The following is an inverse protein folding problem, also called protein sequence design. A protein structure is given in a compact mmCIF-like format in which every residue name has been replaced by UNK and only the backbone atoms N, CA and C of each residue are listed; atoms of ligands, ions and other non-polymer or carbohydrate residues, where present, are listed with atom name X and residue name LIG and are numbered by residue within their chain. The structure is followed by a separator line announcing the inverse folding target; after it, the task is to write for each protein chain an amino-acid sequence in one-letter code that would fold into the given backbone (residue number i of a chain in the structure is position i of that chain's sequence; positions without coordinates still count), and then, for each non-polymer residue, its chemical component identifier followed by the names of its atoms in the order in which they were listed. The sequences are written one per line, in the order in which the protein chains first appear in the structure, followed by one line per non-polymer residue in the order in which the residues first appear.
data_IF_230571554998
#
_entry.id   IF_230571554998
#
_cell.length_a   1.000
_cell.length_b   1.000
_cell.length_c   1.000
_cell.angle_alpha   90.00
_cell.angle_beta   90.00
_cell.angle_gamma   90.00
#
_symmetry.space_group_name_H-M   'P 1'
#
loop_
_entity.id
_entity.type
_entity.pdbx_description
1 polymer ?
#
# COMPACT_ATOMS: atom_id res chain seq x y z
N UNK A 1 -3.34 -2.10 1.79
CA UNK A 1 -2.33 -2.22 2.97
C UNK A 1 -3.19 -3.73 3.54
N UNK A 2 -4.26 -3.82 3.99
CA UNK A 2 -5.01 -4.66 4.53
C UNK A 2 -4.49 -6.27 4.21
N UNK A 3 -4.80 -6.49 2.99
CA UNK A 3 -4.69 -8.22 2.13
C UNK A 3 -3.48 -7.91 1.79
N UNK A 4 -2.23 -7.01 2.27
CA UNK A 4 -0.75 -7.64 1.91
C UNK A 4 -0.29 -7.49 3.15
N UNK A 5 -0.92 -7.40 4.48
CA UNK A 5 -0.59 -8.10 6.23
C UNK A 5 -1.22 -9.15 6.10
N UNK A 6 -3.24 -9.04 6.22
CA UNK A 6 -3.83 -10.50 6.36
C UNK A 6 -3.82 -11.50 5.74
N UNK A 7 -3.72 -11.43 4.20
CA UNK A 7 -4.60 -11.88 3.45
C UNK A 7 -3.21 -12.19 1.87
N UNK A 8 -2.25 -12.38 1.88
CA UNK A 8 -0.83 -12.01 0.77
C UNK A 8 -1.39 -12.88 0.10
N UNK A 9 -1.82 -14.20 -0.44
CA UNK A 9 -2.38 -14.78 -1.67
C UNK A 9 -3.39 -14.23 -2.36
N UNK A 10 -3.88 -12.89 -1.91
CA UNK A 10 -5.18 -11.88 -2.60
C UNK A 10 -4.03 -11.50 -3.41
N UNK A 11 -2.90 -10.83 -3.03
CA UNK A 11 -2.39 -9.91 -4.20
C UNK A 11 -1.31 -10.87 -5.13
N UNK A 12 -1.23 -10.14 -6.33
CA UNK A 12 0.00 -10.93 -7.30
C UNK A 12 1.12 -11.49 -6.53
N UNK A 13 2.26 -11.78 -6.71
CA UNK A 13 3.40 -12.40 -6.09
C UNK A 13 4.69 -10.93 -6.40
N UNK A 14 4.37 -10.50 -7.46
CA UNK A 14 4.96 -9.17 -7.53
C UNK A 14 4.72 -7.93 -7.01
N UNK A 15 3.34 -7.42 -6.58
CA UNK A 15 3.25 -6.86 -5.80
C UNK A 15 3.58 -6.99 -4.45
N UNK A 16 3.80 -7.88 -3.55
CA UNK A 16 3.87 -8.29 -2.48
C UNK A 16 5.53 -8.46 -2.50
N UNK A 17 5.75 -8.37 -3.33
CA UNK A 17 7.44 -8.27 -3.05
C UNK A 17 8.03 -6.35 -2.96
N UNK A 18 7.25 -6.13 -3.82
CA UNK A 18 7.40 -4.24 -4.14
C UNK A 18 7.05 -3.86 -2.72
N UNK A 19 5.67 -4.60 -2.34
CA UNK A 19 5.63 -3.64 -1.04
C UNK A 19 6.08 -3.60 0.00
N UNK A 20 7.14 -5.12 0.36
CA UNK A 20 7.75 -5.73 0.73
C UNK A 20 9.20 -4.82 1.23
N UNK A 21 9.49 -4.36 -0.45
CA UNK A 21 10.80 -3.78 -0.47
C UNK A 21 10.36 -2.58 -0.03
N UNK A 22 9.24 -1.82 -0.01
CA UNK A 22 9.47 -0.59 0.46
C UNK A 22 8.94 -0.16 2.02
N UNK A 23 8.19 -1.44 2.47
CA UNK A 23 8.35 -1.61 3.81
C UNK A 23 8.98 -1.49 5.02
N UNK A 24 10.57 -1.94 4.28
CA UNK A 24 11.38 -2.35 5.18
C UNK A 24 10.84 -2.71 6.94
N UNK A 25 10.52 -3.72 7.04
CA UNK A 25 10.24 -4.39 8.20
C UNK A 25 10.02 -5.51 8.33
N UNK A 26 10.68 -5.91 9.74
CA UNK A 26 11.02 -7.54 10.11
C UNK A 26 9.58 -8.53 9.53
N UNK A 27 9.89 -9.44 8.76
CA UNK A 27 8.37 -10.10 8.37
C UNK A 27 8.20 -10.74 9.99
N UNK A 28 8.76 -11.41 10.97
CA UNK A 28 8.04 -11.74 12.14
C UNK A 28 7.03 -10.32 12.93
N UNK A 29 7.57 -9.20 12.59
CA UNK A 29 6.14 -8.60 13.10
C UNK A 29 5.49 -8.77 12.19
N UNK A 30 5.31 -9.22 11.07
CA UNK A 30 3.84 -9.36 9.98
C UNK A 30 3.08 -10.40 10.43
N UNK A 31 4.02 -11.12 10.59
CA UNK A 31 3.40 -12.84 10.92
C UNK A 31 3.15 -12.55 12.41
N UNK A 32 3.30 -11.74 13.25
CA UNK A 32 2.54 -11.45 14.98
C UNK A 32 1.40 -10.63 14.72
N UNK A 33 1.22 -9.75 13.64
CA UNK A 33 0.04 -9.18 13.49
C UNK A 33 -1.04 -10.32 13.17
N UNK A 34 -0.72 -11.04 12.38
CA UNK A 34 -1.70 -12.26 11.72
C UNK A 34 -2.04 -12.88 12.57
N UNK A 35 -1.31 -13.46 13.53
CA UNK A 35 -1.29 -14.35 14.55
C UNK A 35 -2.14 -13.72 15.65
N UNK A 36 -1.66 -12.53 16.16
CA UNK A 36 -2.89 -11.58 16.34
C UNK A 36 -4.63 -11.26 16.09
N UNK A 37 -4.60 -11.36 14.51
CA UNK A 37 -5.59 -11.34 13.72
C UNK A 37 -6.18 -12.45 14.51
N UNK A 38 -6.19 -13.63 14.13
CA UNK A 38 -6.66 -15.30 14.17
C UNK A 38 -6.47 -15.41 15.45
N UNK A 39 -5.99 -14.70 16.44
CA UNK A 39 -6.67 -15.04 17.95
C UNK A 39 -5.53 -15.84 18.17
N UNK A 40 -4.26 -16.72 17.60
CA UNK A 40 -3.31 -17.62 17.50
C UNK A 40 -2.43 -17.03 18.90
N UNK A 41 -2.08 -15.81 18.83
CA UNK A 41 -1.71 -15.16 19.32
C UNK A 41 -2.68 -13.81 20.68
N UNK A 42 -2.35 -13.94 22.00
CA UNK A 42 -3.16 -13.43 22.56
C UNK A 42 -2.49 -12.87 23.72
N UNK A 43 -2.77 -11.57 24.08
CA UNK A 43 -2.10 -10.89 24.93
C UNK A 43 -2.51 -11.14 26.52
N UNK A 44 -1.55 -11.30 27.44
CA UNK A 44 -1.83 -11.76 29.16
C UNK A 44 -1.89 -13.30 28.68
N UNK A 45 -1.81 -14.16 28.01
CA UNK A 45 -1.48 -15.10 28.13
C UNK A 45 -0.60 -15.92 27.16
N UNK A 46 0.11 -16.95 27.06
CA UNK A 46 1.07 -17.55 27.02
C UNK A 46 0.54 -18.80 26.06
N UNK A 47 0.37 -18.52 24.74
CA UNK A 47 -0.03 -19.35 23.97
C UNK A 47 0.96 -20.25 23.08
N UNK A 48 1.95 -20.16 23.15
CA UNK A 48 3.66 -20.68 22.91
C UNK A 48 4.19 -19.70 21.40
N UNK A 49 3.96 -18.46 21.55
CA UNK A 49 4.13 -17.85 20.85
C UNK A 49 5.13 -16.54 20.82
N UNK A 50 5.75 -16.49 21.71
CA UNK A 50 6.43 -16.03 22.60
C UNK A 50 8.23 -15.87 21.75
N UNK A 51 8.42 -17.17 21.17
CA UNK A 51 9.88 -17.29 20.56
C UNK A 51 9.96 -16.46 19.34
N UNK A 52 8.45 -15.92 18.36
CA UNK A 52 8.43 -15.51 17.50
C UNK A 52 8.93 -14.09 17.66
N UNK A 53 7.98 -13.37 18.44
CA UNK A 53 9.01 -11.65 18.55
C UNK A 53 10.03 -11.92 19.69
N UNK A 54 10.39 -12.66 20.43
CA UNK A 54 11.20 -12.86 21.19
C UNK A 54 12.71 -13.32 20.14
N UNK A 55 12.81 -14.13 19.67
CA UNK A 55 14.24 -14.74 18.80
C UNK A 55 14.19 -12.82 17.77
N UNK A 56 12.89 -12.23 17.31
CA UNK A 56 13.27 -10.72 16.73
C UNK A 56 14.32 -9.61 17.68
N UNK A 57 13.54 -9.67 19.39
CA UNK A 57 13.78 -8.73 20.12
C UNK A 57 16.11 -9.08 20.46
N UNK A 58 16.12 -10.71 20.51
CA UNK A 58 17.36 -11.24 20.42
C UNK A 58 18.35 -10.65 19.33
N UNK A 59 17.51 -10.47 18.36
CA UNK A 59 18.51 -10.22 16.98
C UNK A 59 18.89 -8.76 17.27
N UNK A 60 17.65 -7.70 17.24
CA UNK A 60 17.67 -6.69 17.68
C UNK A 60 18.23 -5.90 18.86
N UNK A 61 19.05 -6.87 19.53
CA UNK A 61 19.53 -6.37 21.33
C UNK A 61 18.66 -5.74 21.74
N UNK A 62 17.01 -6.13 21.82
CA UNK A 62 16.37 -5.75 22.36
C UNK A 62 15.89 -6.77 23.82
N UNK A 63 15.16 -6.58 24.85
CA UNK A 63 14.53 -7.48 26.28
C UNK A 63 13.62 -8.16 25.77
N UNK A 64 14.43 -9.83 25.81
CA UNK A 64 13.25 -10.60 25.36
C UNK A 64 11.84 -10.95 25.43
N UNK A 65 11.74 -10.09 26.86
CA UNK A 65 10.54 -10.02 27.78
C UNK A 65 9.48 -8.79 26.67
N UNK A 66 10.01 -8.17 25.63
CA UNK A 66 9.14 -7.11 24.89
C UNK A 66 8.01 -7.68 23.96
N UNK A 67 9.01 -8.92 23.62
CA UNK A 67 8.48 -9.78 22.72
C UNK A 67 7.29 -11.33 23.42
N UNK A 68 7.21 -10.93 24.40
CA UNK A 68 6.55 -12.29 24.98
C UNK A 68 5.12 -11.56 25.30
N UNK A 69 3.82 -12.06 24.14
CA UNK A 69 3.14 -11.59 24.34
C UNK A 69 2.07 -11.78 26.31
N UNK A 70 2.43 -12.93 26.60
CA UNK A 70 2.04 -12.44 28.43
C UNK A 70 2.32 -11.42 29.25
N UNK A 71 3.63 -11.28 28.74
CA UNK A 71 4.27 -10.19 29.64
C UNK A 71 4.16 -8.56 29.01
N UNK A 72 4.36 -8.43 27.57
CA UNK A 72 4.28 -7.32 27.11
C UNK A 72 2.87 -6.46 26.55
N UNK A 73 2.10 -6.07 27.24
CA UNK A 73 0.83 -5.94 26.74
C UNK A 73 0.68 -3.92 26.59
N UNK A 74 0.66 -3.05 25.50
CA UNK A 74 0.26 -4.11 24.10
C UNK A 74 2.43 -3.73 23.43
N UNK A 75 2.67 -5.03 23.07
CA UNK A 75 3.97 -4.73 22.45
C UNK A 75 4.54 -3.17 22.32
N UNK A 76 5.84 -2.78 22.69
CA UNK A 76 5.97 -1.68 23.07
C UNK A 76 6.60 -0.95 21.74
N UNK A 77 6.44 0.65 20.94
CA UNK A 77 6.93 1.23 20.01
C UNK A 77 7.97 0.96 19.05
N UNK A 78 9.24 0.86 20.26
CA UNK A 78 10.63 0.31 19.73
C UNK A 78 10.44 -0.43 18.89
N UNK A 79 10.08 -1.66 19.54
CA UNK A 79 9.61 -3.28 18.86
C UNK A 79 8.90 -2.84 17.24
N UNK A 80 8.05 -1.66 17.35
CA UNK A 80 7.02 -1.60 16.26
C UNK A 80 7.67 -0.85 15.07
N UNK A 81 8.94 0.07 15.68
CA UNK A 81 9.36 0.86 14.59
C UNK A 81 10.93 0.32 14.27
N UNK A 82 11.02 -1.05 14.91
CA UNK A 82 12.54 -1.20 14.48
C UNK A 82 13.89 -0.64 14.81
N UNK A 83 13.40 -0.41 16.06
CA UNK A 83 14.45 0.63 16.79
C UNK A 83 15.00 1.91 15.97
N UNK A 84 14.23 2.36 15.32
CA UNK A 84 14.51 3.25 14.20
C UNK A 84 14.62 4.88 14.77
N UNK A 85 13.70 5.08 15.68
CA UNK A 85 13.76 6.53 16.64
C UNK A 85 13.08 6.17 18.12
N UNK A 86 13.77 4.63 18.70
CA UNK A 86 13.51 4.43 19.70
C UNK A 86 12.20 4.19 20.16
N UNK A 87 11.19 4.53 20.98
CA UNK A 87 9.68 4.68 21.44
C UNK A 87 8.66 6.16 20.83
N UNK A 88 9.28 7.03 19.86
CA UNK A 88 8.51 7.88 19.23
C UNK A 88 8.06 7.76 17.97
N UNK A 89 6.73 7.99 17.95
CA UNK A 89 5.85 7.81 16.89
C UNK A 89 6.12 8.38 15.96
N UNK A 90 6.28 9.84 16.05
CA UNK A 90 6.24 11.22 15.35
C UNK A 90 7.67 10.81 14.46
N UNK A 91 8.96 10.70 15.58
CA UNK A 91 10.17 10.44 14.55
C UNK A 91 10.18 9.46 13.71
N UNK A 92 9.52 8.14 14.00
CA UNK A 92 9.63 7.11 13.31
C UNK A 92 8.53 7.46 11.97
N UNK A 93 7.35 8.47 12.42
CA UNK A 93 7.31 8.72 11.05
C UNK A 93 8.00 9.46 9.68
N UNK A 94 8.51 10.54 10.46
CA UNK A 94 9.10 11.38 10.13
C UNK A 94 10.27 11.05 9.58
N UNK A 95 11.24 9.90 10.09
CA UNK A 95 12.42 9.29 9.59
C UNK A 95 11.54 8.51 8.46
N UNK A 96 10.87 7.72 8.57
CA UNK A 96 9.89 7.14 7.07
C UNK A 96 9.13 7.79 6.38
N UNK A 97 9.53 8.91 6.19
CA UNK A 97 8.95 9.95 5.39
C UNK A 97 9.97 10.39 4.52
N UNK A 98 11.03 10.15 5.05
CA UNK A 98 12.32 10.98 4.16
C UNK A 98 13.00 9.96 3.87
N UNK A 99 12.98 8.90 4.21
CA UNK A 99 13.45 7.52 3.65
C UNK A 99 12.89 7.27 2.36
N UNK A 100 11.65 6.91 2.57
CA UNK A 100 10.54 6.59 1.56
C UNK A 100 10.68 7.32 0.20
N UNK A 101 10.93 9.00 0.85
CA UNK A 101 11.07 9.83 -0.15
C UNK A 101 12.26 10.21 -1.28
N UNK A 102 12.97 9.74 -0.22
CA UNK A 102 14.55 9.28 -1.24
C UNK A 102 14.49 8.28 -2.10
N UNK A 103 13.57 7.18 -1.69
CA UNK A 103 13.94 6.18 -1.85
C UNK A 103 13.29 6.35 -3.55
N UNK A 104 11.77 7.05 -3.55
CA UNK A 104 11.08 7.29 -4.51
C UNK A 104 11.67 7.97 -5.34
N UNK A 105 12.03 8.93 -4.74
CA UNK A 105 12.87 9.97 -5.86
C UNK A 105 13.72 9.36 -6.65
N UNK A 106 14.65 8.46 -5.99
CA UNK A 106 15.83 7.39 -6.72
C UNK A 106 15.02 6.89 -8.11
N UNK A 107 13.65 6.24 -7.54
CA UNK A 107 13.08 5.89 -8.65
C UNK A 107 12.21 6.46 -9.83
N UNK A 108 11.80 7.71 -9.18
CA UNK A 108 10.75 8.55 -10.11
C UNK A 108 11.27 9.41 -11.48
N UNK A 109 12.70 10.24 -10.35
CA UNK A 109 13.71 11.16 -11.12
C UNK A 109 13.90 11.01 -12.56
N UNK A 110 14.81 9.73 -12.78
CA UNK A 110 15.42 9.41 -13.81
C UNK A 110 14.31 8.58 -14.97
N UNK A 111 12.88 8.44 -14.79
CA UNK A 111 11.68 7.96 -15.41
C UNK A 111 11.65 9.59 -15.53
N UNK A 112 11.19 10.90 -14.97
CA UNK A 112 10.33 12.40 -15.47
C UNK A 112 11.95 12.81 -16.40
N UNK A 113 13.05 12.08 -15.95
CA UNK A 113 13.99 13.01 -16.80
C UNK A 113 14.50 12.31 -18.27
N UNK A 114 14.13 11.04 -18.78
CA UNK A 114 13.96 10.49 -19.73
C UNK A 114 12.82 10.86 -20.62
N UNK A 115 11.62 10.76 -19.70
CA UNK A 115 10.27 11.19 -20.49
C UNK A 115 10.61 12.97 -20.97
N UNK A 116 11.21 13.68 -20.01
CA UNK A 116 11.76 15.44 -20.73
C UNK A 116 12.26 14.78 -21.86
N UNK A 117 13.49 14.18 -22.06
CA UNK A 117 14.67 14.08 -22.62
C UNK A 117 13.83 13.35 -24.22
N UNK A 118 12.72 12.34 -24.35
CA UNK A 118 12.27 11.88 -25.43
C UNK A 118 11.13 13.16 -25.88
N UNK A 119 10.73 13.83 -24.75
CA UNK A 119 9.22 14.86 -25.58
C UNK A 119 9.94 15.98 -26.05
N UNK A 120 11.44 16.45 -25.92
CA UNK A 120 12.66 17.56 -26.18
C UNK A 120 12.81 16.77 -27.55
N UNK A 121 13.14 15.31 -28.14
CA UNK A 121 13.17 15.05 -29.30
C UNK A 121 12.22 14.78 -30.38
N UNK A 122 11.17 14.89 -29.77
CA UNK A 122 9.95 14.11 -30.85
C UNK A 122 8.80 15.29 -31.43
N UNK A 123 9.15 16.47 -30.71
CA UNK A 123 8.23 17.50 -30.43
C UNK A 123 8.82 18.65 -30.88
N UNK A 124 8.47 20.05 -31.93
CA UNK A 124 8.95 20.74 -32.09
C UNK A 124 9.15 21.98 -30.90
N UNK A 125 10.07 22.45 -30.57
CA UNK A 125 10.47 22.87 -28.90
C UNK A 125 10.09 24.10 -29.51
N UNK A 126 9.16 24.50 -28.44
CA UNK A 126 8.50 25.49 -28.15
C UNK A 126 9.03 26.35 -26.84
N UNK A 127 9.73 25.71 -26.31
CA UNK A 127 10.08 27.03 -25.06
C UNK A 127 11.33 26.28 -24.89
N UNK A 128 11.76 26.94 -23.66
CA UNK A 128 13.45 26.61 -22.73
C UNK A 128 12.92 25.52 -21.95
N UNK A 129 14.70 24.98 -22.35
CA UNK A 129 14.97 23.35 -21.54
C UNK A 129 14.77 23.24 -20.00
N UNK A 130 15.23 24.68 -18.88
CA UNK A 130 14.45 24.43 -18.07
C UNK A 130 13.16 24.47 -17.77
N UNK A 131 12.54 25.18 -18.59
CA UNK A 131 10.94 24.53 -18.17
C UNK A 131 10.42 23.40 -18.19
N UNK A 132 11.31 22.62 -19.11
CA UNK A 132 10.63 21.32 -19.16
C UNK A 132 11.32 20.43 -17.68
N UNK A 133 13.05 20.74 -17.63
CA UNK A 133 13.45 20.09 -16.84
C UNK A 133 12.78 20.55 -15.20
N UNK A 134 12.19 21.77 -14.51
CA UNK A 134 11.58 22.23 -14.14
C UNK A 134 10.05 21.14 -13.16
N UNK A 135 9.85 21.31 -15.00
CA UNK A 135 8.32 20.62 -14.80
C UNK A 135 8.61 18.69 -14.74
N UNK A 136 9.87 18.41 -15.00
CA UNK A 136 10.17 16.70 -14.71
C UNK A 136 10.64 16.63 -13.05
N UNK A 137 11.12 17.81 -12.53
CA UNK A 137 11.77 17.62 -11.27
C UNK A 137 10.35 18.10 -10.18
N UNK A 138 9.88 18.70 -10.89
CA UNK A 138 8.32 18.89 -9.92
C UNK A 138 7.14 17.79 -9.70
N UNK A 139 7.37 17.26 -11.40
CA UNK A 139 6.38 15.98 -11.71
C UNK A 139 7.38 15.15 -10.19
N UNK A 140 8.55 14.56 -10.54
CA UNK A 140 9.32 13.74 -9.47
C UNK A 140 8.86 13.48 -8.15
N UNK A 141 9.32 15.22 -7.35
CA UNK A 141 9.32 15.41 -6.40
C UNK A 141 7.72 15.02 -5.65
N UNK A 142 6.76 15.80 -6.42
CA UNK A 142 5.23 15.42 -6.23
C UNK A 142 4.95 13.65 -6.02
N UNK A 143 5.11 13.17 -7.15
CA UNK A 143 4.86 11.28 -7.28
C UNK A 143 5.87 10.89 -6.07
N UNK A 144 6.94 11.36 -5.51
CA UNK A 144 7.63 10.86 -4.24
C UNK A 144 6.84 11.57 -3.02
N UNK A 145 6.66 12.92 -3.06
CA UNK A 145 5.97 13.06 -1.54
C UNK A 145 4.95 12.33 -1.79
N UNK A 146 3.93 11.53 -2.79
CA UNK A 146 2.54 11.13 -2.43
C UNK A 146 3.14 9.86 -2.25
N UNK A 147 3.92 9.16 -2.28
CA UNK A 147 4.70 7.45 -1.91
C UNK A 147 5.05 7.85 -0.47
N UNK A 148 6.21 8.88 -0.55
CA UNK A 148 6.59 9.09 1.15
C UNK A 148 5.53 9.25 2.24
N UNK A 149 4.84 10.37 1.84
CA UNK A 149 3.41 10.26 2.59
C UNK A 149 2.26 9.16 2.94
N UNK A 150 2.00 8.52 1.58
CA UNK A 150 1.33 7.22 1.66
C UNK A 150 2.25 6.10 3.17
N UNK A 151 3.05 6.10 2.92
CA UNK A 151 3.91 4.94 3.65
C UNK A 151 4.08 5.47 5.22
N UNK A 152 4.54 7.00 5.41
CA UNK A 152 4.70 7.55 6.93
C UNK A 152 3.07 7.34 7.38
N UNK A 153 2.35 7.94 6.96
CA UNK A 153 0.52 7.82 7.19
C UNK A 153 0.19 7.06 7.43
N UNK A 154 0.86 5.62 6.93
CA UNK A 154 0.03 4.14 7.26
C UNK A 154 0.75 3.98 8.58
N UNK A 155 2.14 4.30 8.81
CA UNK A 155 2.57 4.00 9.86
C UNK A 155 2.63 4.49 11.29
N UNK A 156 2.36 6.16 10.96
CA UNK A 156 1.81 7.15 11.97
C UNK A 156 0.04 6.35 12.17
N UNK A 157 -0.73 6.00 11.29
CA UNK A 157 -2.24 6.25 11.37
C UNK A 157 -2.40 4.23 12.27
N UNK A 158 -1.22 3.71 12.14
CA UNK A 158 -1.41 2.41 12.64
C UNK A 158 -0.69 3.15 14.29
N UNK A 159 0.20 3.44 14.33
CA UNK A 159 0.97 4.15 15.83
C UNK A 159 -0.36 5.19 16.25
N UNK A 160 -0.91 5.69 15.86
CA UNK A 160 -2.04 7.06 16.42
C UNK A 160 -3.22 6.42 16.97
N UNK A 161 -3.96 4.94 15.98
CA UNK A 161 -5.03 4.02 16.70
C UNK A 161 -4.27 3.29 17.61
N UNK A 162 -3.14 2.62 18.13
CA UNK A 162 -2.48 2.22 19.02
C UNK A 162 -1.97 2.72 20.40
N UNK A 163 -1.68 3.74 20.11
CA UNK A 163 -1.56 4.78 21.13
C UNK A 163 -1.93 5.75 21.94
N UNK A 164 -2.58 6.03 21.51
CA UNK A 164 -3.76 7.84 21.81
C UNK A 164 -4.97 7.06 20.98
N UNK A 165 -5.27 7.03 19.76
CA UNK A 165 -6.95 7.24 20.11
C UNK A 165 -7.54 5.86 20.22
N UNK A 166 -6.97 4.50 20.06
CA UNK A 166 -7.35 3.72 20.48
C UNK A 166 -7.89 2.77 21.74
N UNK A 167 -6.70 3.48 22.44
CA UNK A 167 -7.04 3.20 23.92
C UNK A 167 -8.12 4.03 24.64
N UNK A 168 -8.11 5.25 24.07
CA UNK A 168 -9.53 5.92 24.67
C UNK A 168 -10.48 5.71 24.26
N UNK A 169 -10.69 4.94 23.12
CA UNK A 169 -11.76 4.56 22.48
C UNK A 169 -12.53 3.50 22.72
N UNK A 170 -11.67 2.35 22.43
CA UNK A 170 -12.00 1.03 23.16
C UNK A 170 -11.82 0.31 24.37
N UNK A 171 -11.16 1.33 25.32
CA UNK A 171 -10.56 1.03 26.27
C UNK A 171 -8.97 1.05 26.44
N UNK A 172 -8.20 0.33 27.80
CA UNK A 172 -6.82 0.14 28.16
C UNK A 172 -6.98 -1.61 28.27
N UNK A 173 -7.97 -1.86 28.30
CA UNK A 173 -7.89 -3.55 29.33
C UNK A 173 -7.31 -4.34 27.87
N UNK A 174 -6.47 -5.70 28.55
CA UNK A 174 -5.71 -6.40 27.44
C UNK A 174 -6.65 -7.10 26.02
N UNK A 175 -8.06 -7.14 26.44
CA UNK A 175 -9.36 -7.74 25.26
C UNK A 175 -8.99 -6.00 24.18
N UNK A 176 -8.77 -4.79 25.05
CA UNK A 176 -9.11 -3.64 23.68
C UNK A 176 -7.76 -3.48 23.13
N UNK A 177 -6.48 -3.97 23.98
CA UNK A 177 -5.49 -3.99 23.50
C UNK A 177 -5.56 -5.16 22.11
N UNK A 178 -5.50 -5.87 22.10
CA UNK A 178 -5.74 -7.19 21.63
C UNK A 178 -6.59 -7.22 20.52
N UNK A 179 -8.25 -6.25 20.66
CA UNK A 179 -8.51 -5.55 19.48
C UNK A 179 -8.21 -4.71 18.61
N UNK A 180 -7.28 -3.82 18.90
CA UNK A 180 -6.41 -2.46 18.75
C UNK A 180 -5.73 -3.30 17.59
N UNK A 181 -4.55 -4.15 18.02
CA UNK A 181 -3.43 -5.03 16.99
C UNK A 181 -4.16 -5.75 16.17
N UNK A 182 -5.43 -6.86 16.70
CA UNK A 182 -5.81 -7.66 16.10
C UNK A 182 -6.57 -6.84 14.26
N UNK A 183 -6.45 -5.97 14.59
CA UNK A 183 -6.88 -5.29 13.11
C UNK A 183 -7.37 -3.87 12.95
N UNK A 184 -7.64 -2.98 14.44
CA UNK A 184 -8.03 -1.92 13.89
C UNK A 184 -7.02 -0.86 13.69
N UNK A 185 -5.94 -0.87 14.41
CA UNK A 185 -4.78 -0.51 13.89
C UNK A 185 -4.58 -0.32 12.30
N UNK A 186 -4.60 -1.32 11.48
CA UNK A 186 -4.32 -1.68 9.85
C UNK A 186 -5.29 -0.86 9.34
N UNK A 187 -6.81 -1.23 9.67
CA UNK A 187 -7.68 -0.65 9.21
C UNK A 187 -7.32 1.20 9.65
N UNK A 188 -7.08 1.65 10.35
CA UNK A 188 -7.37 2.85 10.56
C UNK A 188 -5.73 3.21 9.90
N UNK A 189 -5.12 2.92 9.76
CA UNK A 189 -3.66 3.31 8.72
C UNK A 189 -3.80 2.80 6.98
N UNK A 190 -4.57 2.34 6.66
CA UNK A 190 -5.18 1.89 5.58
C UNK A 190 -6.43 3.20 5.30
N UNK A 191 -7.15 4.14 6.26
CA UNK A 191 -7.86 4.96 5.86
C UNK A 191 -6.99 5.99 5.89
N UNK A 192 -6.33 6.32 6.87
CA UNK A 192 -5.51 7.75 7.01
C UNK A 192 -4.16 7.49 5.91
N UNK A 193 -3.50 6.74 5.37
CA UNK A 193 -2.86 6.80 4.27
C UNK A 193 -3.43 7.19 2.73
N UNK A 194 -4.89 6.53 2.88
CA UNK A 194 -5.49 6.83 1.58
C UNK A 194 -5.89 8.37 1.10
N UNK A 195 -5.57 9.39 1.97
CA UNK A 195 -5.77 10.54 2.11
C UNK A 195 -3.97 11.00 1.54
N UNK A 196 -3.30 10.40 1.29
CA UNK A 196 -2.12 10.81 0.54
C UNK A 196 -2.25 11.03 -1.37
N UNK A 197 -3.29 10.35 -1.65
CA UNK A 197 -3.56 10.75 -3.18
C UNK A 197 -3.80 12.10 -3.20
N UNK A 198 -4.21 12.74 -2.25
CA UNK A 198 -4.89 14.33 -2.26
C UNK A 198 -3.15 14.98 -2.91
N UNK A 199 -1.95 14.53 -2.34
CA UNK A 199 -0.73 15.04 -3.30
C UNK A 199 -0.57 15.19 -5.13
N UNK A 200 -1.01 14.19 -5.24
CA UNK A 200 -1.33 14.09 -6.53
C UNK A 200 -2.26 14.94 -7.81
N UNK A 201 -1.76 15.27 -8.73
CA UNK A 201 -2.39 15.52 -9.76
C UNK A 201 -3.78 14.77 -10.07
N UNK A 202 -4.89 15.80 -10.09
CA UNK A 202 -6.56 15.17 -10.38
C UNK A 202 -6.40 14.16 -11.92
N UNK A 203 -5.64 13.92 -12.85
CA UNK A 203 -5.09 13.66 -13.55
C UNK A 203 -4.83 11.79 -13.48
N UNK A 204 -3.45 12.17 -12.80
CA UNK A 204 -3.11 10.86 -12.07
C UNK A 204 -3.73 10.07 -10.87
N UNK A 205 -4.21 11.17 -10.50
CA UNK A 205 -5.30 10.23 -9.28
C UNK A 205 -6.03 9.78 -10.38
N UNK A 206 -7.09 9.89 -11.11
CA UNK A 206 -7.95 9.41 -11.91
C UNK A 206 -6.92 7.66 -12.49
N UNK A 207 -5.63 8.01 -12.96
CA UNK A 207 -5.07 6.97 -13.56
C UNK A 207 -4.41 5.93 -12.08
N UNK A 208 -4.38 6.52 -10.96
CA UNK A 208 -3.93 5.55 -9.90
C UNK A 208 -5.42 4.86 -9.27
N UNK A 209 -6.24 5.45 -9.83
CA UNK A 209 -7.62 5.22 -9.41
C UNK A 209 -8.02 3.67 -10.01
N UNK A 210 -7.96 3.85 -11.16
CA UNK A 210 -8.15 3.18 -12.39
C UNK A 210 -6.90 1.93 -12.00
N UNK A 211 -5.97 1.84 -11.33
CA UNK A 211 -4.87 0.67 -11.57
C UNK A 211 -5.07 0.05 -9.62
N UNK A 212 -5.47 0.58 -8.60
CA UNK A 212 -6.00 0.50 -8.16
C UNK A 212 -7.13 -0.29 -7.68
N UNK A 213 -7.90 0.73 -7.95
CA UNK A 213 -9.59 0.10 -7.36
C UNK A 213 -10.00 -1.26 -8.14
N UNK A 214 -9.77 -1.88 -8.90
CA UNK A 214 -9.78 -3.10 -9.85
C UNK A 214 -9.48 -4.68 -8.65
N UNK A 215 -8.04 -3.96 -8.64
CA UNK A 215 -7.45 -4.78 -7.89
C UNK A 215 -7.61 -5.05 -6.23
N UNK A 216 -8.03 -3.92 -5.56
CA UNK A 216 -8.55 -3.90 -4.55
C UNK A 216 -10.21 -4.69 -4.59
N UNK A 217 -10.73 -4.73 -5.61
CA UNK A 217 -12.06 -5.48 -6.00
C UNK A 217 -12.43 -6.53 -6.01
N UNK A 218 -11.09 -7.38 -6.92
CA UNK A 218 -10.71 -8.21 -6.97
C UNK A 218 -10.12 -9.36 -5.63
N UNK A 219 -10.07 -8.43 -4.60
CA UNK A 219 -9.40 -9.26 -3.93
C UNK A 219 -10.85 -9.50 -2.38
N UNK A 220 -11.98 -9.37 -3.07
CA UNK A 220 -13.11 -9.46 -2.59
C UNK A 220 -14.16 -10.56 -3.14
N UNK A 221 -13.53 -11.09 -4.24
CA UNK A 221 -14.39 -12.43 -5.19
C UNK A 221 -12.90 -13.41 -4.90
N UNK A 222 -13.35 -14.01 -5.24
CA UNK A 222 -12.35 -15.38 -5.26
C UNK A 222 -11.22 -15.74 -6.92
N UNK A 223 -10.32 -16.05 -6.21
CA UNK A 223 -9.41 -15.85 -7.21
C UNK A 223 -9.61 -16.80 -8.21
N UNK A 224 -10.03 -18.20 -7.71
CA UNK A 224 -10.81 -18.85 -9.39
C UNK A 224 -11.76 -19.42 -8.73
N UNK A 225 -12.90 -19.36 -9.45
CA UNK A 225 -14.23 -19.58 -9.18
C UNK A 225 -13.98 -21.27 -9.65
N UNK A 226 -14.64 -22.01 -8.76
CA UNK A 226 -15.03 -23.04 -9.60
C UNK A 226 -15.58 -23.80 -10.48
N UNK A 227 -16.29 -24.94 -10.75
CA UNK A 227 -16.32 -25.49 -12.22
C UNK A 227 -17.60 -25.04 -12.82
N UNK A 228 -18.30 -25.44 -11.64
CA UNK A 228 -19.85 -24.99 -11.73
C UNK A 228 -20.15 -23.44 -11.58
N UNK A 229 -18.86 -22.53 -11.30
CA UNK A 229 -19.85 -21.05 -11.09
C UNK A 229 -18.59 -20.16 -12.39
N UNK A 230 -17.81 -20.92 -13.11
CA UNK A 230 -16.89 -20.42 -13.96
C UNK A 230 -18.06 -19.25 -14.90
N UNK A 231 -19.10 -19.78 -15.16
CA UNK A 231 -20.45 -18.75 -15.99
C UNK A 231 -20.51 -17.67 -15.19
N UNK A 232 -20.18 -17.36 -14.36
CA UNK A 232 -20.28 -15.87 -13.90
C UNK A 232 -18.90 -14.85 -13.99
N UNK A 233 -17.58 -15.45 -13.99
CA UNK A 233 -16.77 -15.33 -14.83
C UNK A 233 -16.96 -14.77 -16.55
N UNK A 234 -17.37 -15.53 -16.71
CA UNK A 234 -18.19 -15.48 -18.18
C UNK A 234 -18.65 -14.43 -18.76
N UNK A 235 -19.77 -14.19 -18.10
CA UNK A 235 -20.56 -13.64 -18.25
C UNK A 235 -20.31 -12.11 -17.85
N UNK A 236 -19.88 -11.61 -16.70
CA UNK A 236 -19.09 -10.65 -16.54
C UNK A 236 -18.29 -10.16 -17.48
N UNK A 237 -16.97 -10.92 -17.95
CA UNK A 237 -16.23 -10.99 -19.40
C UNK A 237 -17.21 -10.32 -20.19
N UNK A 238 -18.06 -11.12 -20.89
CA UNK A 238 -19.26 -10.93 -22.14
C UNK A 238 -19.82 -9.76 -21.84
N UNK A 239 -19.87 -9.70 -20.54
CA UNK A 239 -20.59 -8.02 -20.76
C UNK A 239 -20.00 -7.23 -20.48
N UNK A 240 -18.85 -7.30 -20.16
CA UNK A 240 -17.71 -6.46 -20.15
C UNK A 240 -17.27 -5.80 -21.93
N UNK A 241 -16.89 -6.85 -22.33
CA UNK A 241 -16.46 -7.11 -24.01
C UNK A 241 -17.64 -6.15 -24.92
N UNK A 242 -18.58 -6.70 -24.50
CA UNK A 242 -20.21 -5.54 -25.33
C UNK A 242 -20.69 -4.68 -25.10
N UNK A 243 -20.24 -4.18 -23.90
CA UNK A 243 -19.78 -2.45 -23.63
C UNK A 243 -18.60 -2.01 -24.25
N UNK A 244 -17.71 -1.97 -24.38
CA UNK A 244 -16.45 -2.07 -24.73
C UNK A 244 -16.76 -1.62 -26.50
N UNK A 245 -17.23 -3.00 -26.92
CA UNK A 245 -17.54 -3.25 -28.50
C UNK A 245 -18.46 -2.09 -28.70
N UNK A 246 -19.63 -2.02 -28.01
CA UNK A 246 -20.92 -1.23 -28.50
C UNK A 246 -20.01 0.06 -28.58
N UNK A 247 -19.32 0.81 -27.78
CA UNK A 247 -18.61 1.98 -27.32
C UNK A 247 -17.69 2.22 -28.06
N UNK A 248 -16.84 1.28 -28.93
CA UNK A 248 -16.04 1.63 -30.52
C UNK A 248 -17.25 1.38 -31.64
N UNK A 249 -18.41 1.11 -31.34
CA UNK A 249 -18.89 1.47 -32.62
C UNK A 249 -19.88 2.31 -32.80
N UNK A 250 -20.34 3.14 -31.46
CA UNK A 250 -21.03 3.92 -31.37
C UNK A 250 -20.30 5.61 -31.07
N UNK A 251 -18.89 5.32 -30.50
CA UNK A 251 -18.29 6.40 -30.47
C UNK A 251 -16.68 6.77 -30.49
N UNK A 252 -15.72 6.48 -31.01
CA UNK A 252 -14.68 5.89 -31.04
C UNK A 252 -13.73 6.89 -30.46
N UNK A 253 -14.01 8.06 -29.91
CA UNK A 253 -13.37 9.11 -29.52
C UNK A 253 -13.28 8.62 -28.04
N UNK A 254 -14.32 7.91 -27.79
CA UNK A 254 -14.44 7.46 -26.33
C UNK A 254 -13.24 6.28 -25.66
N UNK A 255 -13.01 5.61 -26.69
CA UNK A 255 -11.88 4.79 -26.00
C UNK A 255 -10.38 4.99 -26.20
N UNK A 256 -9.62 5.53 -25.45
CA UNK A 256 -8.41 6.02 -25.45
C UNK A 256 -7.32 5.12 -25.99
N UNK A 257 -6.55 5.26 -26.38
CA UNK A 257 -4.78 4.79 -26.14
C UNK A 257 -4.80 3.68 -27.21
N UNK A 258 -4.12 2.29 -27.44
CA UNK A 258 -3.72 1.60 -28.09
C UNK A 258 -5.11 0.71 -28.33
N UNK A 259 -5.95 0.55 -27.41
CA UNK A 259 -6.73 -0.59 -27.47
C UNK A 259 -7.55 0.02 -28.26
N UNK A 260 -7.98 1.56 -28.39
CA UNK A 260 -9.03 2.48 -29.18
C UNK A 260 -8.54 2.25 -30.67
N UNK A 261 -7.28 2.34 -31.03
CA UNK A 261 -6.25 1.98 -32.16
C UNK A 261 -6.80 0.75 -32.95
N UNK A 262 -6.07 -0.41 -31.87
CA UNK A 262 -6.69 -1.61 -32.71
C UNK A 262 -8.02 -1.81 -32.94
N UNK A 263 -8.94 -1.73 -31.86
CA UNK A 263 -10.16 -2.12 -32.33
C UNK A 263 -10.71 -0.98 -33.34
N UNK A 264 -10.42 0.03 -32.72
CA UNK A 264 -10.53 0.81 -34.38
C UNK A 264 -10.47 0.33 -35.91
N UNK A 265 -9.14 -0.42 -35.75
CA UNK A 265 -8.31 -1.05 -37.13
C UNK A 265 -9.11 -2.13 -37.46
N UNK A 266 -9.36 -3.13 -36.55
CA UNK A 266 -10.28 -4.68 -36.58
C UNK A 266 -12.07 -4.89 -36.88
N UNK A 267 -12.36 -3.27 -36.52
CA UNK A 267 -13.53 -2.87 -35.45
C UNK A 267 -14.24 -2.79 -37.44
N UNK A 268 -13.63 -2.49 -38.38
CA UNK A 268 -13.80 -1.73 -39.89
C UNK A 268 -13.95 -2.86 -40.49
N UNK A 269 -15.31 -2.36 -41.08
CA UNK A 269 -15.55 -3.15 -42.68
C UNK A 269 -14.74 -3.05 -43.68
#
# INVERSE_FOLDING_TARGET
MWNWIYHPSRLPRAYNKWIAAAAVIDPRLIEALRRCHTGALQYGVDTGQAPLLGAMCDDHGWPRAWGDPAISVPFPCEVVHMGTCGSSCEGHAATRLIRSFRWAMATYLPLNLVAAAVRSQTAPRTGPYSKDLKRALISAARSSAFLGAFISLFYYGVCLTRTRLGPHVLGKDVKARQTIDGGVCIGAGCVVCGWSILLENAGRQKDVALFVAPRALATLLPRRYAWDKQWRETVAFAASTAVVFTCVLEDRVRVRGVLGSVLGSVLRP
#
